data_IF_932873327357
#
_entry.id   IF_932873327357
#
_cell.length_a   1.000
_cell.length_b   1.000
_cell.length_c   1.000
_cell.angle_alpha   90.00
_cell.angle_beta   90.00
_cell.angle_gamma   90.00
#
_symmetry.space_group_name_H-M   'P 1'
#
loop_
_entity.id
_entity.type
_entity.pdbx_description
1 polymer ?
#
# COMPACT_ATOMS: atom_id res chain seq x y z
N UNK A 1 -54.89 -10.39 12.27
CA UNK A 1 -54.07 -11.03 11.15
C UNK A 1 -53.30 -10.00 11.62
N UNK A 2 -51.84 -10.17 12.13
CA UNK A 2 -50.59 -8.96 11.54
C UNK A 2 -49.67 -9.37 10.91
N UNK A 3 -49.55 -8.58 9.88
CA UNK A 3 -48.56 -8.63 8.62
C UNK A 3 -46.97 -9.02 8.92
N UNK A 4 -46.33 -9.76 9.32
CA UNK A 4 -44.89 -9.61 9.22
C UNK A 4 -44.58 -9.36 8.03
N UNK A 5 -43.86 -8.43 8.10
CA UNK A 5 -43.21 -7.57 7.02
C UNK A 5 -41.83 -7.97 7.14
N UNK A 6 -41.50 -9.05 5.95
CA UNK A 6 -40.25 -9.40 5.65
C UNK A 6 -39.81 -8.31 5.10
N UNK A 7 -38.58 -7.81 5.62
CA UNK A 7 -37.59 -7.08 5.72
C UNK A 7 -36.45 -7.75 4.04
N UNK A 8 -36.50 -7.90 3.13
CA UNK A 8 -35.86 -8.29 2.05
C UNK A 8 -34.45 -7.70 2.06
N UNK A 9 -33.87 -7.86 2.75
CA UNK A 9 -32.26 -7.84 3.27
C UNK A 9 -31.27 -7.90 1.75
N UNK A 10 -31.30 -6.44 0.78
CA UNK A 10 -30.96 -6.46 -0.60
C UNK A 10 -29.83 -7.47 0.06
N UNK A 11 -29.79 -8.44 -1.09
CA UNK A 11 -28.13 -8.97 -1.02
C UNK A 11 -26.90 -8.15 -1.68
N UNK A 12 -26.04 -8.29 -0.58
CA UNK A 12 -25.05 -7.21 -1.73
C UNK A 12 -24.47 -8.40 -2.17
N UNK A 13 -24.56 -7.39 -3.34
CA UNK A 13 -23.57 -8.43 -4.15
C UNK A 13 -21.51 -8.50 -3.62
N UNK A 14 -21.38 -9.70 -3.47
CA UNK A 14 -19.87 -9.88 -3.27
C UNK A 14 -18.91 -9.48 -4.28
N UNK A 15 -18.10 -8.27 -3.74
CA UNK A 15 -16.44 -7.99 -4.43
C UNK A 15 -15.52 -8.95 -3.86
N UNK A 16 -14.43 -8.88 -5.20
CA UNK A 16 -13.03 -8.73 -4.51
C UNK A 16 -12.61 -7.49 -4.40
N UNK A 17 -12.37 -7.07 -3.45
CA UNK A 17 -11.74 -5.73 -3.04
C UNK A 17 -10.23 -5.75 -2.52
N UNK A 18 -9.39 -4.98 -3.21
CA UNK A 18 -7.84 -4.53 -2.69
C UNK A 18 -7.48 -3.95 -2.12
N UNK A 19 -6.75 -3.96 -0.57
CA UNK A 19 -7.54 -2.41 0.28
C UNK A 19 -5.33 -2.61 0.64
N UNK A 20 -5.23 -1.19 0.12
CA UNK A 20 -4.05 -0.96 0.54
C UNK A 20 -4.05 -0.28 1.77
N UNK A 21 -2.86 -0.53 2.59
CA UNK A 21 -2.88 0.50 4.20
C UNK A 21 -1.64 0.84 3.97
N UNK A 22 -1.82 2.51 4.06
CA UNK A 22 -0.42 3.72 3.79
C UNK A 22 0.28 2.80 5.09
N UNK A 23 1.76 3.47 4.73
CA UNK A 23 2.62 3.15 6.14
C UNK A 23 2.37 4.79 6.96
N UNK A 24 1.90 5.61 6.79
CA UNK A 24 1.24 6.41 7.68
C UNK A 24 -0.28 6.48 8.22
N UNK A 25 -0.76 4.82 7.56
CA UNK A 25 -2.20 4.51 8.68
C UNK A 25 -1.27 3.69 10.03
N UNK A 26 -0.26 3.26 9.23
CA UNK A 26 0.56 2.48 10.57
C UNK A 26 1.24 3.11 11.59
N UNK A 27 1.98 4.03 11.28
CA UNK A 27 3.24 5.01 12.07
C UNK A 27 2.43 6.71 11.62
N UNK A 28 2.03 7.15 12.48
CA UNK A 28 1.30 8.33 12.16
C UNK A 28 2.04 9.58 12.53
N UNK A 29 1.89 10.75 11.73
CA UNK A 29 2.57 11.48 11.50
C UNK A 29 2.51 12.28 13.06
N UNK A 30 4.22 12.75 13.66
CA UNK A 30 4.11 13.35 15.15
C UNK A 30 4.31 11.96 16.09
N UNK A 31 4.45 10.52 15.68
CA UNK A 31 4.25 9.53 16.55
C UNK A 31 5.45 8.97 16.72
N UNK A 32 6.67 8.57 17.46
CA UNK A 32 7.59 7.88 17.75
C UNK A 32 7.96 6.59 16.56
N UNK A 33 6.71 6.02 16.31
CA UNK A 33 6.50 5.16 15.75
C UNK A 33 6.63 3.54 16.65
N UNK A 34 6.61 3.38 17.59
CA UNK A 34 6.66 2.47 18.82
C UNK A 34 5.82 1.31 18.30
N UNK A 35 6.19 0.20 18.86
CA UNK A 35 5.05 -1.37 18.38
C UNK A 35 4.16 -0.96 19.27
N UNK A 36 3.63 -0.46 20.26
CA UNK A 36 2.37 -0.57 20.86
C UNK A 36 1.45 1.15 20.34
N UNK A 37 2.23 2.13 19.24
CA UNK A 37 1.30 2.91 18.60
C UNK A 37 1.28 2.14 17.19
N UNK A 38 2.11 1.22 16.73
CA UNK A 38 2.12 1.05 15.39
C UNK A 38 0.93 0.00 15.44
N UNK A 39 1.05 -0.86 16.62
CA UNK A 39 -0.56 -2.13 16.92
C UNK A 39 -1.98 -1.27 17.20
N UNK A 40 -1.92 0.04 17.97
CA UNK A 40 -2.86 0.92 17.98
C UNK A 40 -3.51 1.56 16.93
N UNK A 41 -2.92 1.71 16.03
CA UNK A 41 -3.23 1.92 14.79
C UNK A 41 -3.51 1.20 13.25
N UNK A 42 -2.73 0.06 13.47
CA UNK A 42 -3.45 -0.82 12.43
C UNK A 42 -4.66 -1.74 13.38
N UNK A 43 -5.01 -1.90 14.85
CA UNK A 43 -6.34 -2.40 14.77
C UNK A 43 -7.08 -1.60 14.83
N UNK A 44 -7.03 0.10 14.80
CA UNK A 44 -7.99 0.80 14.06
C UNK A 44 -8.42 0.86 12.67
N UNK A 45 -7.18 0.37 11.81
CA UNK A 45 -7.60 0.41 10.45
C UNK A 45 -8.02 -1.05 9.65
N UNK A 46 -7.38 -1.88 10.79
CA UNK A 46 -8.13 -3.58 10.78
C UNK A 46 -9.42 -3.26 10.93
N UNK A 47 -10.45 -2.91 12.47
CA UNK A 47 -11.60 -2.68 12.62
C UNK A 47 -12.41 -2.26 11.49
N UNK A 48 -12.08 -1.50 11.10
CA UNK A 48 -12.98 -0.58 9.42
C UNK A 48 -12.77 -1.61 8.64
N UNK A 49 -11.34 -2.31 8.19
CA UNK A 49 -11.59 -3.33 7.11
C UNK A 49 -12.45 -4.54 7.02
N UNK A 50 -12.57 -4.82 8.66
CA UNK A 50 -13.04 -5.99 8.77
C UNK A 50 -14.74 -5.79 8.89
N UNK A 51 -15.24 -4.69 8.70
CA UNK A 51 -16.01 -4.51 7.85
C UNK A 51 -16.50 -4.97 6.92
N UNK A 52 -16.18 -4.51 5.97
CA UNK A 52 -15.78 -5.26 4.97
C UNK A 52 -16.06 -6.49 4.61
N UNK A 53 -15.12 -7.53 5.07
CA UNK A 53 -15.67 -8.90 5.51
C UNK A 53 -16.67 -9.32 5.87
N UNK A 54 -17.09 -8.86 7.05
CA UNK A 54 -18.33 -8.92 7.03
C UNK A 54 -19.41 -8.56 6.61
N UNK A 55 -19.45 -7.62 6.25
CA UNK A 55 -20.77 -7.31 4.44
C UNK A 55 -20.77 -8.24 3.58
N UNK A 56 -19.36 -9.45 3.56
CA UNK A 56 -19.48 -10.20 2.60
C UNK A 56 -18.55 -10.39 1.48
N UNK A 57 -17.47 -9.59 1.70
CA UNK A 57 -16.57 -9.44 0.55
C UNK A 57 -15.54 -9.74 0.90
N UNK A 58 -14.69 -9.93 -0.40
CA UNK A 58 -13.43 -10.93 -0.68
C UNK A 58 -12.70 -10.00 -0.64
N UNK A 59 -11.73 -10.21 0.30
CA UNK A 59 -10.37 -8.82 0.91
C UNK A 59 -8.80 -9.35 0.78
N UNK A 60 -8.56 -8.76 0.24
CA UNK A 60 -6.79 -8.46 -0.16
C UNK A 60 -6.65 -7.62 0.29
N UNK A 61 -5.57 -7.69 1.35
CA UNK A 61 -4.69 -6.31 2.06
C UNK A 61 -3.27 -6.32 1.71
N UNK A 62 -2.87 -4.80 1.15
CA UNK A 62 -1.65 -4.88 1.08
C UNK A 62 -1.29 -3.73 1.78
N UNK A 63 -0.09 -3.54 2.43
CA UNK A 63 0.41 -2.26 3.04
C UNK A 63 1.82 -1.65 2.60
N UNK A 64 2.05 -0.79 3.06
CA UNK A 64 3.46 0.30 3.17
C UNK A 64 4.50 -0.22 4.35
N UNK A 65 5.96 -0.14 3.94
CA UNK A 65 6.73 -0.61 4.36
C UNK A 65 7.71 0.54 5.07
N UNK A 66 7.86 1.74 4.33
CA UNK A 66 8.50 2.81 4.48
C UNK A 66 9.66 3.45 5.58
N UNK A 67 8.89 3.31 6.40
CA UNK A 67 9.73 3.89 7.52
C UNK A 67 9.81 2.21 8.72
N UNK A 68 9.44 1.60 8.25
CA UNK A 68 9.81 0.21 8.89
C UNK A 68 10.98 -0.72 8.53
N UNK A 69 11.12 -0.76 6.91
CA UNK A 69 12.09 -1.30 6.41
C UNK A 69 13.34 -0.48 6.19
N UNK A 70 13.17 0.75 6.94
CA UNK A 70 14.62 1.58 6.64
C UNK A 70 14.43 1.62 7.88
N UNK A 71 14.04 1.30 9.17
CA UNK A 71 14.52 0.45 10.26
C UNK A 71 14.88 -0.55 10.61
N UNK A 72 15.04 -1.71 9.71
CA UNK A 72 15.58 -3.12 9.26
C UNK A 72 16.77 -2.71 9.26
N UNK A 73 16.72 -1.82 7.91
CA UNK A 73 17.85 -1.64 7.51
C UNK A 73 18.88 -0.78 8.34
N UNK A 74 18.30 0.30 9.35
CA UNK A 74 19.31 0.55 10.59
C UNK A 74 20.12 -0.20 11.63
N UNK A 75 18.92 -1.42 11.85
CA UNK A 75 19.43 -2.42 12.52
C UNK A 75 20.24 -3.24 11.72
N UNK A 76 20.46 -3.92 10.52
CA UNK A 76 21.65 -4.36 9.72
C UNK A 76 22.66 -3.73 9.61
N UNK A 77 22.52 -2.42 10.03
CA UNK A 77 24.27 -1.49 9.40
C UNK A 77 24.90 -1.24 10.90
N UNK A 78 23.80 -1.09 11.83
CA UNK A 78 24.34 -1.13 13.33
C UNK A 78 25.39 -2.08 13.49
N UNK A 79 24.24 -3.67 13.47
CA UNK A 79 24.81 -4.62 13.92
C UNK A 79 25.98 -5.49 12.99
N UNK A 80 26.11 -4.39 11.25
CA UNK A 80 27.59 -5.01 10.08
C UNK A 80 28.67 -5.32 10.97
N UNK A 81 28.85 -4.69 12.01
CA UNK A 81 30.33 -5.28 12.84
C UNK A 81 30.76 -6.55 13.32
N UNK A 82 29.46 -7.03 13.88
CA UNK A 82 29.27 -8.00 14.53
C UNK A 82 28.38 -9.47 13.51
N UNK A 83 28.12 -8.85 12.59
CA UNK A 83 27.32 -9.98 11.92
C UNK A 83 27.47 -9.45 9.90
N UNK A 84 27.40 -9.93 9.18
CA UNK A 84 27.07 -9.75 7.79
C UNK A 84 25.67 -9.21 7.45
N UNK A 85 25.96 -8.07 7.18
CA UNK A 85 24.50 -7.10 6.86
C UNK A 85 23.67 -8.15 5.15
N UNK A 86 22.43 -7.51 5.54
CA UNK A 86 21.29 -8.56 4.67
C UNK A 86 21.31 -7.24 3.41
N UNK A 87 21.17 -7.72 2.33
CA UNK A 87 20.56 -6.71 1.26
C UNK A 87 19.40 -5.94 1.26
N UNK A 88 19.18 -4.92 0.58
CA UNK A 88 17.80 -4.16 0.81
C UNK A 88 16.31 -5.16 0.44
N UNK A 89 16.67 -6.13 -0.19
CA UNK A 89 15.60 -7.17 -0.73
C UNK A 89 15.08 -8.17 0.44
N UNK A 90 16.46 -8.37 1.04
CA UNK A 90 15.93 -9.35 2.68
C UNK A 90 15.32 -8.59 3.79
N UNK A 91 15.82 -6.95 3.90
CA UNK A 91 15.40 -6.05 4.80
C UNK A 91 13.59 -5.90 4.07
N UNK A 92 13.29 -6.12 3.02
CA UNK A 92 11.73 -5.96 2.57
C UNK A 92 10.90 -6.96 2.94
N UNK A 93 11.85 -8.25 2.89
CA UNK A 93 11.28 -9.49 3.12
C UNK A 93 10.49 -9.56 4.97
N UNK A 94 11.73 -8.87 5.27
CA UNK A 94 11.74 -9.17 7.12
C UNK A 94 10.36 -7.72 7.28
N UNK A 95 10.46 -7.22 6.38
CA UNK A 95 9.50 -6.09 7.17
C UNK A 95 7.89 -7.00 6.54
N UNK A 96 7.33 -8.13 5.51
CA UNK A 96 6.62 -8.20 5.01
C UNK A 96 6.10 -8.97 6.52
N UNK A 97 6.68 -9.96 6.96
CA UNK A 97 7.05 -10.62 8.34
C UNK A 97 5.87 -10.10 9.46
N UNK A 98 7.05 -8.94 9.68
CA UNK A 98 6.60 -8.30 10.85
C UNK A 98 5.33 -7.25 10.96
N UNK A 99 5.12 -6.86 9.67
CA UNK A 99 3.64 -5.89 9.75
C UNK A 99 2.84 -7.07 8.91
N UNK A 100 3.15 -7.58 8.61
CA UNK A 100 2.21 -9.04 8.15
C UNK A 100 1.94 -9.78 9.50
N UNK A 101 2.50 -10.04 10.33
CA UNK A 101 1.68 -10.53 11.56
C UNK A 101 1.34 -9.80 12.43
N UNK A 102 1.72 -8.08 12.54
CA UNK A 102 0.70 -7.97 12.93
C UNK A 102 -0.49 -7.03 12.84
N UNK A 103 -0.78 -6.93 11.26
CA UNK A 103 -2.17 -7.28 10.20
C UNK A 103 -2.92 -8.30 10.77
N UNK A 104 -2.20 -9.52 10.57
CA UNK A 104 -3.14 -10.76 11.08
C UNK A 104 -3.54 -10.80 12.44
N UNK A 105 -2.84 -10.68 13.20
CA UNK A 105 -2.82 -10.48 14.45
C UNK A 105 -4.77 -9.39 14.94
N UNK A 106 -3.71 -8.58 14.42
CA UNK A 106 -4.99 -7.58 14.99
C UNK A 106 -6.45 -7.67 13.90
N UNK A 107 -6.61 -8.13 12.58
CA UNK A 107 -7.49 -8.76 11.99
C UNK A 107 -8.17 -10.18 13.02
N UNK A 108 -7.38 -10.93 12.87
CA UNK A 108 -7.96 -12.17 14.19
C UNK A 108 -9.26 -11.31 15.39
N UNK A 109 -7.86 -10.68 15.94
CA UNK A 109 -8.92 -10.45 17.15
C UNK A 109 -9.98 -9.77 17.19
N UNK A 110 -10.03 -8.95 15.88
CA UNK A 110 -11.49 -7.88 15.31
C UNK A 110 -12.56 -9.07 14.54
N UNK A 111 -11.99 -10.42 14.39
CA UNK A 111 -13.02 -11.44 14.10
C UNK A 111 -13.63 -11.98 14.78
N UNK A 112 -12.58 -11.88 16.18
CA UNK A 112 -12.90 -12.76 17.22
C UNK A 112 -14.43 -12.03 17.97
N UNK A 113 -14.15 -11.11 18.27
CA UNK A 113 -14.78 -9.68 18.41
C UNK A 113 -16.23 -9.70 18.45
N UNK A 114 -15.92 -9.91 17.05
CA UNK A 114 -17.44 -9.99 16.27
C UNK A 114 -17.72 -11.39 16.16
N UNK A 115 -17.42 -12.10 16.23
CA UNK A 115 -18.37 -13.48 16.51
C UNK A 115 -18.17 -14.34 15.23
N UNK A 116 -17.50 -13.65 13.95
CA UNK A 116 -16.76 -14.24 12.55
C UNK A 116 -15.47 -14.85 12.22
N UNK A 117 -15.37 -16.08 12.89
CA UNK A 117 -13.88 -16.46 12.68
C UNK A 117 -13.79 -16.44 11.04
N UNK A 118 -12.33 -15.51 10.83
CA UNK A 118 -12.25 -15.60 9.79
C UNK A 118 -10.74 -16.30 9.37
N UNK A 119 -10.21 -17.14 8.03
CA UNK A 119 -9.20 -17.13 7.90
C UNK A 119 -8.47 -15.89 7.76
N UNK A 120 -6.89 -15.66 8.34
CA UNK A 120 -6.09 -14.67 8.23
C UNK A 120 -4.84 -15.11 7.69
N UNK A 121 -4.34 -15.00 7.06
CA UNK A 121 -2.90 -15.02 6.41
C UNK A 121 -2.09 -14.48 5.78
N UNK A 122 -0.43 -13.92 5.92
CA UNK A 122 0.26 -12.95 5.17
C UNK A 122 1.46 -14.10 4.43
N UNK A 123 1.27 -14.13 3.05
CA UNK A 123 1.91 -14.49 1.59
C UNK A 123 3.36 -13.54 1.67
N UNK A 124 4.13 -13.53 2.06
CA UNK A 124 5.71 -12.91 1.79
C UNK A 124 5.62 -13.29 0.09
N UNK A 125 5.54 -12.19 -0.16
CA UNK A 125 5.19 -11.56 -1.71
C UNK A 125 6.27 -11.13 -2.94
N UNK A 126 6.65 -12.23 -3.71
CA UNK A 126 7.71 -11.52 -4.91
C UNK A 126 7.17 -10.97 -6.16
N UNK A 127 7.79 -10.07 -6.45
CA UNK A 127 7.45 -8.69 -7.69
C UNK A 127 8.53 -8.56 -8.41
N UNK A 128 8.20 -9.18 -10.36
CA UNK A 128 9.14 -8.91 -10.53
C UNK A 128 9.67 -7.74 -11.04
N UNK A 129 10.25 -6.71 -11.68
CA UNK A 129 10.84 -5.51 -11.95
C UNK A 129 11.63 -6.27 -13.26
N UNK A 130 11.93 -4.92 -13.95
CA UNK A 130 12.86 -4.35 -14.92
C UNK A 130 14.18 -4.69 -14.49
N UNK A 131 15.45 -5.31 -14.69
CA UNK A 131 16.41 -4.69 -14.23
C UNK A 131 16.84 -3.73 -15.05
N UNK A 132 16.64 -3.13 -16.14
CA UNK A 132 17.00 -1.98 -16.98
C UNK A 132 15.71 -0.48 -16.36
N UNK A 133 15.02 -0.81 -15.56
CA UNK A 133 14.43 0.14 -14.97
C UNK A 133 15.27 1.81 -14.49
N UNK A 134 14.91 3.04 -15.01
CA UNK A 134 15.68 3.87 -15.12
C UNK A 134 15.53 4.46 -13.31
N UNK A 135 14.60 3.37 -12.92
CA UNK A 135 14.83 4.37 -11.13
C UNK A 135 16.12 3.66 -10.79
N UNK A 136 16.56 2.84 -11.04
CA UNK A 136 17.82 2.21 -10.83
C UNK A 136 19.04 3.08 -11.24
N UNK A 137 18.99 3.77 -11.68
CA UNK A 137 20.12 5.24 -11.73
C UNK A 137 19.66 5.90 -11.47
N UNK A 138 18.53 6.65 -11.49
CA UNK A 138 17.68 7.81 -10.12
C UNK A 138 16.89 7.55 -8.96
N UNK A 139 17.49 6.93 -7.80
CA UNK A 139 16.52 6.72 -6.82
C UNK A 139 16.17 7.76 -6.54
N UNK A 140 14.25 7.36 -6.15
CA UNK A 140 13.58 8.94 -5.98
C UNK A 140 13.09 8.51 -4.55
N UNK A 141 12.98 6.86 -4.13
CA UNK A 141 12.31 6.69 -2.80
C UNK A 141 12.63 6.80 -1.51
N UNK A 142 12.09 7.24 -0.54
CA UNK A 142 12.62 7.99 0.67
C UNK A 142 12.54 6.67 1.63
N UNK A 143 13.22 5.39 1.97
CA UNK A 143 13.34 5.01 3.30
C UNK A 143 14.26 5.58 4.54
N UNK A 144 13.84 4.58 5.48
CA UNK A 144 14.49 4.86 7.05
C UNK A 144 13.77 6.57 7.48
N UNK A 145 14.72 6.89 8.74
CA UNK A 145 14.25 8.22 8.96
C UNK A 145 14.83 9.82 8.38
N UNK A 146 14.43 10.52 8.94
CA UNK A 146 14.58 11.88 8.39
C UNK A 146 16.35 12.16 8.83
N UNK A 147 17.46 13.32 8.51
CA UNK A 147 18.67 13.07 9.04
C UNK A 147 19.04 14.73 8.51
N UNK A 148 19.73 15.39 9.43
CA UNK A 148 20.03 16.77 8.82
C UNK A 148 21.14 16.51 7.75
N UNK A 149 21.19 18.03 7.23
CA UNK A 149 21.98 18.36 5.94
C UNK A 149 23.35 18.09 6.32
N UNK A 150 24.13 17.95 7.37
CA UNK A 150 25.63 17.56 7.60
C UNK A 150 25.81 16.28 8.06
N UNK A 151 24.82 15.30 8.81
CA UNK A 151 23.85 14.04 8.48
C UNK A 151 24.67 13.33 7.01
N UNK A 152 23.68 14.27 6.14
CA UNK A 152 23.23 14.12 4.50
C UNK A 152 24.61 13.98 4.13
N UNK A 153 25.21 14.74 3.82
CA UNK A 153 26.39 14.65 3.35
C UNK A 153 27.77 13.95 3.57
N UNK A 154 27.48 13.98 5.10
CA UNK A 154 28.32 12.63 6.03
C UNK A 154 28.48 11.25 5.40
N UNK A 155 26.66 10.61 4.79
CA UNK A 155 26.21 9.78 4.53
C UNK A 155 26.69 9.19 3.41
N UNK A 156 26.70 10.70 2.23
CA UNK A 156 26.81 10.34 0.90
C UNK A 156 28.34 10.22 0.57
N UNK A 157 29.06 11.00 1.62
CA UNK A 157 30.58 10.24 1.57
C UNK A 157 31.31 8.97 1.67
N UNK A 158 30.89 8.93 3.20
CA UNK A 158 30.90 7.44 3.82
C UNK A 158 30.62 6.33 3.40
N UNK A 159 29.33 6.32 2.86
CA UNK A 159 28.25 4.95 2.50
C UNK A 159 27.65 4.97 1.16
N UNK A 160 28.36 6.26 -0.03
CA UNK A 160 27.44 6.33 -1.32
C UNK A 160 26.08 6.46 -1.21
N UNK A 161 25.47 6.89 -0.04
CA UNK A 161 23.80 6.77 -0.30
C UNK A 161 23.33 8.06 -1.13
N UNK A 162 22.54 8.09 -2.10
CA UNK A 162 21.81 8.75 -2.83
C UNK A 162 20.70 9.66 -1.52
N UNK A 163 20.77 10.77 -1.12
CA UNK A 163 20.16 11.25 -0.27
C UNK A 163 19.39 12.95 -0.63
N UNK A 164 18.01 12.83 -0.55
CA UNK A 164 17.41 14.03 -1.13
C UNK A 164 16.74 14.71 0.17
N UNK A 165 16.38 15.70 0.14
CA UNK A 165 15.69 16.84 0.56
C UNK A 165 14.14 16.39 0.66
N UNK A 166 13.44 15.85 1.67
CA UNK A 166 11.95 15.93 1.43
C UNK A 166 10.99 17.22 2.16
N UNK A 167 10.62 18.11 1.33
CA UNK A 167 9.96 19.63 1.41
C UNK A 167 10.24 20.13 2.70
N UNK A 168 11.30 20.31 3.10
CA UNK A 168 12.09 20.90 4.09
C UNK A 168 11.70 20.22 5.51
N UNK A 169 11.56 18.98 5.69
CA UNK A 169 11.31 18.23 6.70
C UNK A 169 12.91 17.55 6.71
N UNK A 170 13.75 17.57 6.43
CA UNK A 170 15.39 16.99 6.61
C UNK A 170 15.48 16.01 4.71
N UNK A 171 16.85 15.61 5.53
CA UNK A 171 16.91 14.41 4.21
C UNK A 171 16.78 13.33 4.64
N UNK A 172 16.41 12.25 3.70
CA UNK A 172 16.49 10.85 3.59
C UNK A 172 17.55 10.22 2.62
N UNK A 173 17.55 8.64 3.04
CA UNK A 173 18.52 8.02 2.06
C UNK A 173 16.94 6.89 1.01
N UNK A 174 17.27 7.56 -0.32
CA UNK A 174 16.41 7.13 -1.25
C UNK A 174 17.13 6.07 -1.82
N UNK A 175 16.02 4.88 -2.27
CA UNK A 175 16.59 3.76 -3.37
C UNK A 175 15.68 3.80 -4.57
N UNK A 176 16.70 3.04 -5.28
CA UNK A 176 15.91 2.54 -6.31
C UNK A 176 13.95 2.10 -6.21
N UNK A 177 13.29 2.46 -7.22
CA UNK A 177 11.96 1.90 -7.16
C UNK A 177 11.30 1.77 -8.26
N UNK A 178 11.27 0.90 -8.74
CA UNK A 178 11.36 0.43 -10.02
C UNK A 178 9.59 -0.25 -10.23
N UNK A 179 8.84 -0.24 -11.63
CA UNK A 179 7.46 -0.29 -11.91
C UNK A 179 7.26 -1.38 -11.57
N UNK A 180 6.34 -2.25 -11.17
CA UNK A 180 6.14 -3.51 -10.88
C UNK A 180 5.35 -4.37 -12.53
N UNK A 181 6.27 -4.99 -12.37
CA UNK A 181 5.67 -5.67 -13.74
C UNK A 181 4.68 -7.13 -13.41
N UNK A 182 4.85 -8.02 -12.33
CA UNK A 182 4.16 -9.35 -11.76
C UNK A 182 4.26 -9.39 -10.44
N UNK A 183 2.98 -9.92 -10.12
CA UNK A 183 2.86 -10.39 -8.78
C UNK A 183 3.52 -11.91 -8.76
N UNK A 184 4.10 -12.90 -8.28
CA UNK A 184 4.97 -14.34 -8.88
C UNK A 184 3.67 -15.33 -7.79
N UNK A 185 3.10 -14.77 -6.75
CA UNK A 185 2.05 -15.41 -6.17
C UNK A 185 0.86 -15.32 -6.19
N UNK A 186 0.46 -14.88 -7.79
CA UNK A 186 -0.91 -13.94 -7.45
C UNK A 186 -1.95 -15.19 -7.75
N UNK A 187 -1.57 -16.30 -7.80
CA UNK A 187 -2.58 -17.62 -8.26
C UNK A 187 -2.55 -18.13 -6.76
N UNK A 188 -1.87 -18.14 -6.22
CA UNK A 188 -2.00 -18.81 -4.71
C UNK A 188 -3.08 -17.51 -3.62
N UNK A 189 -2.75 -16.37 -3.82
CA UNK A 189 -3.57 -15.37 -3.56
C UNK A 189 -4.60 -15.62 -3.69
N UNK A 190 -4.58 -15.91 -5.09
CA UNK A 190 -6.16 -15.90 -5.77
C UNK A 190 -6.87 -17.15 -5.08
N UNK A 191 -6.05 -18.20 -5.00
CA UNK A 191 -6.77 -19.52 -4.70
C UNK A 191 -7.52 -19.03 -3.20
N UNK A 192 -6.31 -18.46 -2.56
CA UNK A 192 -6.87 -18.56 -1.06
C UNK A 192 -8.12 -17.41 -0.58
N UNK A 193 -8.37 -16.29 -1.98
CA UNK A 193 -9.21 -15.32 -1.63
C UNK A 193 -10.59 -16.04 -1.86
N UNK A 194 -10.39 -16.87 -3.09
CA UNK A 194 -11.96 -18.00 -3.52
C UNK A 194 -12.09 -18.33 -2.49
N UNK A 195 -11.39 -18.92 -1.40
CA UNK A 195 -11.82 -19.48 -0.85
C UNK A 195 -12.20 -19.05 0.88
N UNK A 196 -12.62 -17.59 0.41
CA UNK A 196 -12.97 -16.58 1.86
C UNK A 196 -11.97 -16.58 2.86
N UNK A 197 -10.09 -16.79 2.51
CA UNK A 197 -9.38 -16.16 3.44
C UNK A 197 -8.85 -15.14 3.02
N UNK A 198 -8.80 -14.21 4.00
CA UNK A 198 -8.22 -12.64 4.34
C UNK A 198 -6.90 -13.33 3.96
N UNK A 199 -6.49 -12.51 2.58
CA UNK A 199 -5.11 -12.47 2.28
C UNK A 199 -4.29 -11.28 2.45
N UNK A 200 -3.14 -11.11 3.33
CA UNK A 200 -2.36 -9.51 3.56
C UNK A 200 -0.94 -10.82 2.11
N UNK A 201 -0.94 -9.60 1.75
CA UNK A 201 0.01 -9.91 0.48
C UNK A 201 0.93 -8.56 0.07
N UNK A 202 2.14 -8.68 -1.10
CA UNK A 202 2.59 -7.50 -1.49
C UNK A 202 3.09 -6.57 -0.14
N UNK A 203 3.59 -6.93 0.68
CA UNK A 203 4.08 -5.88 2.07
C UNK A 203 4.76 -4.89 1.32
N UNK A 204 5.01 -3.73 1.60
CA UNK A 204 5.91 -2.74 1.53
C UNK A 204 5.60 -2.98 -0.36
N UNK A 205 5.19 -3.07 -0.64
CA UNK A 205 5.18 -3.39 -2.25
C UNK A 205 5.80 -5.09 -2.87
N UNK A 206 6.23 -5.79 -1.96
CA UNK A 206 6.70 -6.92 -2.84
C UNK A 206 8.04 -7.10 -2.90
N UNK A 207 8.49 -8.03 -2.11
CA UNK A 207 9.99 -8.61 -2.65
C UNK A 207 10.62 -8.40 -4.07
N UNK A 208 11.44 -7.06 -4.29
CA UNK A 208 11.49 -6.93 -5.55
C UNK A 208 12.34 -8.34 -6.45
N UNK A 209 12.64 -9.02 -7.27
CA UNK A 209 13.10 -9.69 -8.21
C UNK A 209 13.03 -9.15 -9.48
N UNK A 210 14.21 -10.23 -10.26
CA UNK A 210 14.30 -9.92 -11.72
C UNK A 210 14.41 -11.78 -11.87
N UNK A 211 13.47 -11.67 -13.41
CA UNK A 211 13.39 -13.12 -13.56
C UNK A 211 14.41 -13.44 -15.09
N UNK A 212 14.73 -13.96 -14.86
CA UNK A 212 16.28 -14.69 -15.90
C UNK A 212 15.50 -15.04 -17.35
N UNK A 213 15.53 -15.47 -18.40
CA UNK A 213 15.10 -16.21 -19.62
C UNK A 213 14.81 -17.87 -18.91
N UNK A 214 15.30 -17.99 -18.36
CA UNK A 214 14.99 -19.89 -17.94
C UNK A 214 13.89 -19.54 -16.76
N UNK A 215 13.65 -18.59 -16.29
CA UNK A 215 12.34 -18.46 -15.28
C UNK A 215 12.43 -18.05 -13.52
N UNK A 216 14.16 -18.12 -13.68
CA UNK A 216 14.83 -18.31 -12.20
C UNK A 216 14.81 -16.87 -11.76
N UNK A 217 14.78 -16.79 -10.38
CA UNK A 217 14.22 -15.78 -9.95
C UNK A 217 15.74 -15.40 -9.04
N UNK A 218 16.07 -13.70 -9.15
CA UNK A 218 17.48 -13.42 -8.10
C UNK A 218 16.75 -11.75 -7.71
N UNK A 219 17.19 -11.74 -6.16
CA UNK A 219 16.51 -10.89 -5.60
C UNK A 219 17.60 -9.58 -5.72
N UNK A 220 17.19 -8.23 -6.11
CA UNK A 220 17.65 -6.58 -6.50
C UNK A 220 17.24 -5.99 -5.32
N UNK A 221 18.27 -5.13 -5.15
CA UNK A 221 17.74 -4.15 -4.30
C UNK A 221 17.22 -2.86 -4.92
N UNK A 222 15.92 -2.64 -4.40
CA UNK A 222 14.81 -1.82 -4.54
C UNK A 222 14.30 -1.79 -3.31
N UNK A 223 12.94 -0.73 -3.49
CA UNK A 223 11.89 -0.77 -3.11
C UNK A 223 10.60 -0.22 -4.16
N UNK A 224 9.51 -1.44 -4.02
CA UNK A 224 8.76 -0.60 -4.98
C UNK A 224 7.75 0.01 -4.37
N UNK A 225 7.03 0.98 -5.23
CA UNK A 225 6.19 1.78 -4.60
C UNK A 225 4.73 1.26 -4.66
N UNK A 226 4.83 0.35 -3.07
CA UNK A 226 2.88 -0.22 -2.77
C UNK A 226 1.90 0.15 -3.68
N UNK A 227 1.73 1.04 -4.05
CA UNK A 227 0.39 1.64 -4.45
C UNK A 227 0.23 0.98 -6.42
N UNK A 228 1.12 0.97 -6.94
CA UNK A 228 1.53 0.37 -8.04
C UNK A 228 1.30 -1.07 -7.80
N UNK A 229 2.24 -1.51 -6.93
CA UNK A 229 2.39 -3.28 -6.88
C UNK A 229 0.73 -3.29 -6.54
N UNK A 230 -0.05 -3.01 -5.80
CA UNK A 230 -1.43 -2.76 -5.14
C UNK A 230 -2.14 -2.80 -6.69
N UNK A 231 -2.03 -1.87 -7.60
CA UNK A 231 -2.40 -1.70 -8.89
C UNK A 231 -2.38 -3.16 -9.46
N UNK A 232 -1.54 -3.64 -9.93
CA UNK A 232 -0.54 -4.82 -10.63
C UNK A 232 -1.19 -6.27 -9.83
N UNK A 233 -1.47 -6.08 -8.38
CA UNK A 233 -2.00 -7.45 -7.74
C UNK A 233 -3.83 -7.41 -7.95
N UNK A 234 -4.16 -6.34 -7.90
CA UNK A 234 -5.71 -5.84 -8.27
C UNK A 234 -5.73 -6.38 -9.72
N UNK A 235 -5.49 -6.31 -10.30
CA UNK A 235 -5.71 -6.25 -11.86
C UNK A 235 -5.12 -7.94 -12.46
N UNK A 236 -4.44 -8.53 -11.83
CA UNK A 236 -4.12 -9.76 -12.06
C UNK A 236 -5.29 -10.80 -11.16
N UNK A 237 -5.73 -10.17 -10.26
CA UNK A 237 -6.66 -10.91 -9.42
C UNK A 237 -8.10 -11.05 -10.20
N UNK A 238 -8.45 -9.95 -10.79
CA UNK A 238 -9.27 -9.02 -11.24
C UNK A 238 -10.15 -8.66 -10.39
N UNK A 239 -9.71 -7.80 -9.45
CA UNK A 239 -10.64 -7.42 -8.25
C UNK A 239 -11.42 -6.06 -8.90
N UNK A 240 -12.99 -6.34 -8.42
CA UNK A 240 -13.84 -5.24 -8.72
C UNK A 240 -12.96 -3.69 -8.23
N UNK A 241 -12.67 -3.29 -7.10
CA UNK A 241 -12.33 -2.19 -6.17
C UNK A 241 -11.25 -2.68 -5.47
N UNK A 242 -10.31 -1.31 -5.74
CA UNK A 242 -9.13 -1.15 -4.98
C UNK A 242 -9.36 0.39 -4.29
N UNK A 243 -9.28 0.21 -2.86
CA UNK A 243 -9.53 1.10 -1.66
C UNK A 243 -7.47 1.92 -0.97
N UNK A 244 -7.40 2.30 -1.54
CA UNK A 244 -5.95 3.23 -1.11
C UNK A 244 -6.38 3.82 0.16
N UNK A 245 -5.90 3.29 1.25
CA UNK A 245 -6.55 3.55 2.75
C UNK A 245 -5.36 4.92 2.50
N UNK A 246 -5.44 6.63 3.32
CA UNK A 246 -4.37 7.20 3.66
C UNK A 246 -4.70 8.12 5.09
N UNK A 247 -4.43 9.11 5.47
CA UNK A 247 -4.66 10.29 6.21
C UNK A 247 -5.56 11.10 5.62
N UNK A 248 -5.69 11.64 4.25
CA UNK A 248 -6.82 12.66 4.44
C UNK A 248 -7.93 12.42 3.49
N UNK A 249 -9.46 12.74 4.09
CA UNK A 249 -10.23 12.21 3.43
C UNK A 249 -10.81 11.69 1.92
N UNK A 250 -9.99 12.65 1.34
CA UNK A 250 -10.06 12.66 -0.02
C UNK A 250 -8.85 13.40 -0.97
N UNK A 251 -8.88 13.15 -2.44
CA UNK A 251 -7.78 13.94 -3.03
C UNK A 251 -8.14 15.34 -3.12
N UNK A 252 -7.71 16.40 -3.34
CA UNK A 252 -7.50 17.91 -3.12
C UNK A 252 -6.53 18.32 -4.40
N UNK A 253 -7.26 19.34 -5.43
CA UNK A 253 -6.68 20.02 -6.34
C UNK A 253 -6.27 21.43 -5.38
N UNK A 254 -4.83 21.70 -5.90
CA UNK A 254 -4.41 23.20 -5.45
C UNK A 254 -4.11 22.90 -4.11
N UNK A 255 -3.55 21.46 -3.45
CA UNK A 255 -3.63 21.65 -2.06
C UNK A 255 -3.00 22.19 -1.24
N UNK A 256 -3.31 22.45 -0.01
CA UNK A 256 -3.05 23.93 1.08
C UNK A 256 -2.99 25.13 0.73
N UNK A 257 -3.34 25.19 -1.08
CA UNK A 257 -3.84 26.95 -1.31
C UNK A 257 -4.96 27.31 -1.23
N UNK A 258 -5.51 29.23 -1.17
CA UNK A 258 -6.53 29.37 -0.50
C UNK A 258 -7.68 28.67 -1.77
N UNK A 259 -7.45 28.24 -3.34
CA UNK A 259 -8.31 27.68 -3.95
C UNK A 259 -8.35 26.44 -4.24
N UNK A 260 -8.20 25.61 -2.73
CA UNK A 260 -8.28 24.19 -2.78
C UNK A 260 -9.38 23.56 -2.80
N UNK A 261 -10.07 22.87 -3.73
CA UNK A 261 -11.12 21.85 -4.33
C UNK A 261 -10.80 20.24 -3.84
N UNK A 262 -11.99 20.18 -3.34
CA UNK A 262 -12.13 18.48 -3.17
C UNK A 262 -12.78 17.91 -4.19
N UNK A 263 -12.32 16.44 -4.58
CA UNK A 263 -12.61 15.87 -5.87
C UNK A 263 -13.14 14.67 -5.23
N UNK A 264 -14.39 14.63 -5.38
CA UNK A 264 -15.04 13.34 -4.60
C UNK A 264 -15.15 12.56 -5.61
N UNK A 265 -15.51 12.97 -6.92
CA UNK A 265 -14.87 11.66 -8.36
C UNK A 265 -14.35 12.32 -9.12
N UNK A 266 -13.50 11.68 -9.92
CA UNK A 266 -13.18 11.84 -11.19
C UNK A 266 -12.82 10.50 -12.14
N UNK A 267 -12.53 10.86 -13.62
CA UNK A 267 -12.13 9.99 -14.55
C UNK A 267 -11.01 9.53 -14.93
N UNK A 268 -10.64 8.38 -15.36
CA UNK A 268 -9.19 8.45 -15.63
C UNK A 268 -8.57 9.56 -16.79
N UNK A 269 -9.44 10.15 -17.28
CA UNK A 269 -9.31 11.25 -18.61
C UNK A 269 -8.89 12.62 -17.53
N UNK A 270 -9.85 12.61 -16.71
CA UNK A 270 -9.75 13.72 -15.65
C UNK A 270 -8.25 13.91 -14.66
N UNK A 271 -8.41 12.67 -14.16
CA UNK A 271 -6.87 12.37 -13.18
C UNK A 271 -5.60 12.86 -13.58
N UNK A 272 -5.62 12.18 -15.55
CA UNK A 272 -4.36 12.68 -16.19
C UNK A 272 -4.28 14.30 -16.61
N UNK A 273 -5.24 14.33 -16.89
CA UNK A 273 -5.23 15.85 -16.62
C UNK A 273 -5.10 16.94 -15.66
N UNK A 274 -5.53 16.31 -14.60
CA UNK A 274 -4.89 17.16 -13.00
C UNK A 274 -3.71 16.80 -13.05
N UNK A 275 -3.11 15.38 -13.36
CA UNK A 275 -1.74 15.21 -13.32
C UNK A 275 -0.66 16.00 -13.77
N UNK A 276 -1.11 16.22 -15.46
CA UNK A 276 -0.64 17.25 -15.96
C UNK A 276 -0.02 18.28 -15.68
N UNK A 277 -1.47 19.08 -15.00
CA UNK A 277 -1.02 19.86 -14.57
C UNK A 277 -0.82 20.07 -12.91
N UNK A 278 0.01 19.34 -12.58
CA UNK A 278 1.06 19.31 -11.40
C UNK A 278 -0.03 19.54 -10.16
N UNK A 279 -1.66 19.25 -10.16
CA UNK A 279 -1.85 19.33 -8.62
C UNK A 279 -1.85 17.77 -7.73
N UNK A 280 -1.17 16.77 -8.05
CA UNK A 280 -0.80 16.09 -6.87
C UNK A 280 0.51 16.01 -7.03
N UNK A 281 1.05 16.22 -5.34
CA UNK A 281 2.64 16.35 -5.24
C UNK A 281 3.18 14.56 -5.24
N UNK A 282 4.38 14.71 -5.62
CA UNK A 282 5.22 13.42 -5.62
C UNK A 282 5.59 13.48 -4.39
N UNK A 283 6.25 11.55 -3.94
CA UNK A 283 6.04 11.35 -2.57
C UNK A 283 4.48 11.14 -1.95
N UNK A 284 3.33 11.38 -2.34
CA UNK A 284 2.23 11.45 -1.89
C UNK A 284 0.85 11.22 -2.67
N UNK A 285 0.60 12.08 -3.38
CA UNK A 285 -1.37 12.20 -3.64
C UNK A 285 -0.68 11.23 -5.12
N UNK A 286 0.40 12.05 -5.54
CA UNK A 286 0.52 11.75 -7.11
C UNK A 286 0.76 9.93 -7.27
N UNK A 287 1.59 9.12 -6.68
CA UNK A 287 1.58 8.01 -7.02
C UNK A 287 0.19 6.79 -6.84
N UNK A 288 -0.92 7.74 -5.50
CA UNK A 288 -2.29 7.40 -5.74
C UNK A 288 -2.83 7.71 -6.73
N UNK A 289 -2.66 8.45 -7.33
CA UNK A 289 -3.73 8.68 -8.80
C UNK A 289 -3.19 8.07 -9.67
N UNK A 290 -1.65 7.91 -9.94
CA UNK A 290 -1.14 7.23 -11.45
C UNK A 290 -1.59 5.56 -10.86
N UNK A 291 -1.71 5.45 -9.97
CA UNK A 291 -1.81 3.40 -9.60
C UNK A 291 -3.45 3.29 -10.34
N UNK A 292 -4.05 4.76 -9.36
CA UNK A 292 -5.63 4.34 -9.43
C UNK A 292 -5.56 4.23 -11.33
N UNK A 293 -4.97 5.53 -12.27
CA UNK A 293 -5.91 5.61 -13.39
C UNK A 293 -4.94 4.30 -14.23
N UNK A 294 -3.70 3.62 -13.51
CA UNK A 294 -3.30 2.89 -14.04
C UNK A 294 -4.19 0.81 -14.20
N UNK A 295 -4.70 0.77 -12.44
CA UNK A 295 -5.46 -0.02 -12.03
C UNK A 295 -7.06 -0.35 -13.31
N UNK A 296 -8.15 1.35 -12.95
CA UNK A 296 -8.85 1.26 -14.09
C UNK A 296 -8.72 1.31 -15.54
N UNK A 297 -7.86 1.71 -15.84
CA UNK A 297 -7.34 1.51 -17.50
C UNK A 297 -6.81 0.19 -17.66
N UNK A 298 -6.06 -0.68 -16.84
CA UNK A 298 -6.09 -1.87 -17.22
C UNK A 298 -7.10 -3.09 -17.06
N UNK A 299 -7.94 -2.39 -16.30
CA UNK A 299 -8.74 -3.50 -15.57
C UNK A 299 -9.36 -4.13 -16.90
N UNK A 300 -9.59 -5.43 -17.13
CA UNK A 300 -10.50 -6.23 -17.39
C UNK A 300 -11.67 -6.09 -17.25
N UNK A 301 -11.84 -5.63 -15.57
CA UNK A 301 -13.58 -5.34 -15.00
C UNK A 301 -14.14 -3.92 -15.25
N UNK A 302 -14.91 -3.98 -16.47
CA UNK A 302 -15.42 -2.77 -16.98
C UNK A 302 -16.33 -1.82 -15.43
N UNK A 303 -16.48 -2.79 -14.30
CA UNK A 303 -16.72 -1.99 -12.95
C UNK A 303 -15.70 -1.68 -11.96
N UNK A 304 -14.88 -1.78 -12.56
CA UNK A 304 -13.75 -1.10 -11.64
C UNK A 304 -13.73 0.19 -11.25
N UNK A 305 -13.04 0.30 -10.36
CA UNK A 305 -12.89 1.65 -9.56
C UNK A 305 -12.07 1.54 -8.77
N UNK A 306 -11.38 2.78 -8.28
CA UNK A 306 -10.47 2.98 -7.07
C UNK A 306 -11.01 4.12 -6.01
N UNK A 307 -10.76 4.06 -4.92
CA UNK A 307 -11.33 4.71 -3.96
C UNK A 307 -10.26 5.14 -2.91
N UNK A 308 -10.08 6.37 -2.58
CA UNK A 308 -9.17 7.51 -2.01
C UNK A 308 -9.90 7.74 -0.87
N UNK A 309 -9.38 7.35 0.58
CA UNK A 309 -9.69 7.51 1.80
C UNK A 309 -9.46 7.16 2.73
N UNK A 310 -9.80 7.63 3.99
CA UNK A 310 -9.42 7.25 5.54
C UNK A 310 -9.58 6.11 5.67
N UNK A 311 -9.66 4.81 6.79
CA UNK A 311 -9.79 3.79 6.92
C UNK A 311 -11.44 4.28 8.13
N UNK A 312 -11.59 4.82 8.40
CA UNK A 312 -12.96 5.04 9.27
C UNK A 312 -14.04 5.68 8.14
N UNK A 313 -13.70 6.16 6.58
CA UNK A 313 -14.56 6.93 6.02
C UNK A 313 -15.24 5.53 4.93
N UNK A 314 -14.57 4.37 5.15
CA UNK A 314 -14.09 3.13 4.60
C UNK A 314 -15.92 3.16 4.10
N UNK A 315 -16.79 2.94 4.85
CA UNK A 315 -18.09 2.61 5.02
C UNK A 315 -19.08 4.08 4.12
N UNK A 316 -18.86 4.84 4.42
CA UNK A 316 -19.29 5.70 3.64
C UNK A 316 -19.16 6.02 1.95
N UNK A 317 -17.99 5.74 1.98
CA UNK A 317 -17.15 5.91 0.96
C UNK A 317 -17.65 4.45 -0.30
N UNK A 318 -17.90 3.48 0.55
CA UNK A 318 -18.35 2.09 -0.45
C UNK A 318 -19.82 2.94 -0.94
N UNK A 319 -20.39 3.58 0.33
CA UNK A 319 -21.83 4.11 -0.21
C UNK A 319 -21.59 5.45 -1.22
N UNK A 320 -20.48 6.03 -1.82
CA UNK A 320 -20.38 7.16 -2.61
C UNK A 320 -20.68 8.32 -1.78
N UNK A 321 -20.28 8.25 -0.54
CA UNK A 321 -20.59 9.58 -0.14
C UNK A 321 -19.87 9.90 0.52
N UNK A 322 -17.93 9.36 0.53
CA UNK A 322 -16.68 10.00 1.16
C UNK A 322 -16.23 9.47 0.14
N UNK A 323 -14.69 9.97 0.45
CA UNK A 323 -13.32 9.98 -0.35
C UNK A 323 -13.57 10.39 -1.58
N UNK A 324 -12.35 9.71 -2.71
CA UNK A 324 -12.64 9.97 -4.25
C UNK A 324 -12.83 8.85 -4.65
N UNK A 325 -13.53 8.85 -5.59
CA UNK A 325 -13.51 7.65 -6.66
C UNK A 325 -13.11 8.28 -8.14
N UNK A 326 -12.00 6.82 -8.48
CA UNK A 326 -11.68 7.34 -9.88
C UNK A 326 -12.60 6.12 -10.50
N UNK A 327 -12.64 6.58 -11.57
CA UNK A 327 -13.58 5.43 -12.83
C UNK A 327 -12.63 5.23 -13.75
N UNK A 328 -13.11 4.69 -15.05
CA UNK A 328 -13.34 4.87 -16.44
C UNK A 328 -13.52 6.41 -16.71
#
# INVERSE_FOLDING_TARGET
>A
MAEKGTKKTAKIKQKTIVVSLGGNVIIRRGESGTIEEQFRNTELACRCVAGLVNDGHRVIITHGNGPVVGNILIRNEAAGAEIPSMPLYICDADSEGGLGFMIQQALHNEFVKRHSIKNVVTVVTQVTVDPKDPAFKDPTKPIGPFYTKEQSERLTLEKGWVMLEDSGRGWRRNVASPRPVRIIEADVIKTLTRNNVVVIAAGGGGVPVTEATDGTLAGIDAVIDKDFATATLANQLGAELFINLTQIECAYLDFGKARQKKVSKMTTKEARYYLAEDHFKAGSMRPKIEAAVEFVEESKNRNASVIITTPELIKEAMAGKAGTRVTK
#
